data_IF_079058713138
#
_entry.id   IF_079058713138
#
_cell.length_a   1.000
_cell.length_b   1.000
_cell.length_c   1.000
_cell.angle_alpha   90.00
_cell.angle_beta   90.00
_cell.angle_gamma   90.00
#
_symmetry.space_group_name_H-M   'P 1'
#
loop_
_entity.id
_entity.type
_entity.pdbx_description
1 polymer ?
#
# COMPACT_ATOMS: atom_id res chain seq x y z
N UNK A 1 -15.02 -47.78 -43.73
CA UNK A 1 -14.25 -47.31 -42.98
C UNK A 1 -15.07 -45.28 -42.53
N UNK A 2 -15.70 -45.49 -40.89
CA UNK A 2 -15.83 -44.68 -41.32
C UNK A 2 -15.12 -43.64 -40.51
N UNK A 3 -15.16 -42.38 -41.31
CA UNK A 3 -14.13 -41.19 -41.26
C UNK A 3 -14.36 -40.71 -39.80
N UNK A 4 -13.23 -40.98 -38.63
CA UNK A 4 -13.06 -40.09 -37.45
C UNK A 4 -13.18 -38.72 -37.43
N UNK A 5 -13.79 -37.89 -37.05
CA UNK A 5 -14.38 -37.06 -37.40
C UNK A 5 -12.73 -35.91 -36.26
N UNK A 6 -11.70 -36.32 -36.51
CA UNK A 6 -10.62 -35.59 -35.71
C UNK A 6 -10.21 -34.29 -36.25
N UNK A 7 -10.97 -33.66 -37.18
CA UNK A 7 -10.59 -32.08 -37.16
C UNK A 7 -11.56 -31.38 -36.30
N UNK A 8 -13.02 -31.17 -36.08
CA UNK A 8 -13.46 -31.13 -34.97
C UNK A 8 -12.94 -31.36 -33.49
N UNK A 9 -12.97 -32.36 -32.99
CA UNK A 9 -12.61 -32.74 -31.78
C UNK A 9 -10.98 -32.09 -31.28
N UNK A 10 -9.98 -32.30 -32.61
CA UNK A 10 -8.63 -31.37 -32.78
C UNK A 10 -8.98 -29.45 -32.07
N UNK A 11 -9.85 -29.10 -33.01
CA UNK A 11 -10.57 -27.59 -33.27
C UNK A 11 -10.98 -27.60 -31.45
N UNK A 12 -12.25 -28.15 -30.99
CA UNK A 12 -12.58 -28.12 -29.62
C UNK A 12 -11.79 -28.06 -28.82
N UNK A 13 -10.71 -29.23 -28.88
CA UNK A 13 -9.62 -29.32 -27.83
C UNK A 13 -8.72 -27.97 -27.44
N UNK A 14 -8.33 -27.29 -28.77
CA UNK A 14 -7.53 -26.56 -28.65
C UNK A 14 -7.96 -24.85 -28.40
N UNK A 15 -9.35 -24.60 -28.79
CA UNK A 15 -9.68 -23.63 -28.66
C UNK A 15 -10.12 -22.82 -27.22
N UNK A 16 -10.51 -23.40 -25.95
CA UNK A 16 -10.39 -22.89 -24.47
C UNK A 16 -8.83 -22.46 -24.24
N UNK A 17 -8.10 -23.14 -24.45
CA UNK A 17 -6.69 -23.02 -23.90
C UNK A 17 -6.17 -21.87 -24.73
N UNK A 18 -6.49 -21.65 -26.17
CA UNK A 18 -5.47 -19.99 -26.70
C UNK A 18 -6.47 -19.44 -26.36
N UNK A 19 -7.44 -19.87 -26.67
CA UNK A 19 -8.69 -18.28 -26.94
C UNK A 19 -9.04 -17.75 -25.48
N UNK A 20 -8.81 -18.28 -24.53
CA UNK A 20 -9.47 -17.42 -23.14
C UNK A 20 -8.58 -15.96 -22.87
N UNK A 21 -6.84 -16.34 -22.71
CA UNK A 21 -5.89 -15.73 -22.29
C UNK A 21 -5.78 -14.57 -23.24
N UNK A 22 -6.25 -14.67 -24.79
CA UNK A 22 -5.94 -14.11 -25.76
C UNK A 22 -7.77 -12.94 -25.12
N UNK A 23 -8.54 -13.20 -24.81
CA UNK A 23 -10.11 -12.05 -24.51
C UNK A 23 -9.79 -11.46 -23.75
N UNK A 24 -8.95 -11.88 -22.59
CA UNK A 24 -8.28 -10.84 -21.27
C UNK A 24 -8.13 -9.37 -21.28
N UNK A 25 -8.45 -8.86 -20.59
CA UNK A 25 -8.01 -7.18 -20.55
C UNK A 25 -6.32 -7.18 -20.72
N UNK A 26 -5.91 -6.45 -20.79
CA UNK A 26 -4.54 -5.72 -21.07
C UNK A 26 -3.27 -5.97 -20.36
N UNK A 27 -4.16 -5.60 -19.09
CA UNK A 27 -3.59 -6.00 -17.88
C UNK A 27 -3.36 -6.88 -17.38
N UNK A 28 -4.62 -7.70 -17.54
CA UNK A 28 -4.51 -9.01 -17.21
C UNK A 28 -3.89 -9.88 -18.04
N UNK A 29 -3.56 -9.78 -19.02
CA UNK A 29 -2.35 -10.28 -20.15
C UNK A 29 -1.85 -10.25 -19.56
N UNK A 30 -1.39 -9.34 -19.17
CA UNK A 30 0.38 -8.81 -19.17
C UNK A 30 1.10 -9.48 -17.79
N UNK A 31 -0.02 -9.91 -16.41
CA UNK A 31 0.27 -10.90 -15.61
C UNK A 31 0.00 -12.01 -16.35
N UNK A 32 -0.70 -12.68 -16.50
CA UNK A 32 -0.78 -14.01 -16.89
C UNK A 32 0.49 -14.81 -17.96
N UNK A 33 0.36 -13.72 -19.06
CA UNK A 33 2.08 -14.49 -19.61
C UNK A 33 3.12 -14.37 -18.63
N UNK A 34 3.21 -13.79 -17.98
CA UNK A 34 4.20 -14.02 -16.92
C UNK A 34 4.28 -15.16 -16.23
N UNK A 35 3.40 -15.81 -16.31
CA UNK A 35 3.31 -17.05 -15.27
C UNK A 35 3.37 -18.22 -16.33
N UNK A 36 4.33 -18.93 -16.12
CA UNK A 36 4.38 -20.27 -16.69
C UNK A 36 2.74 -21.04 -16.56
N UNK A 37 2.73 -20.89 -14.93
CA UNK A 37 1.97 -21.90 -14.47
C UNK A 37 0.17 -21.99 -15.03
N UNK A 38 -0.01 -20.76 -15.99
CA UNK A 38 -1.16 -20.90 -16.52
C UNK A 38 -1.32 -21.99 -17.55
N UNK A 39 0.19 -22.22 -18.12
CA UNK A 39 0.11 -23.01 -19.79
C UNK A 39 -0.13 -24.52 -18.62
N UNK A 40 0.65 -24.66 -17.59
CA UNK A 40 0.34 -25.87 -17.05
C UNK A 40 -0.99 -26.14 -17.01
N UNK A 41 -1.92 -25.10 -16.33
CA UNK A 41 -3.45 -25.69 -15.95
C UNK A 41 -4.21 -25.77 -17.25
N UNK A 42 -3.91 -25.09 -18.35
CA UNK A 42 -4.62 -25.07 -19.61
C UNK A 42 -4.18 -26.34 -20.51
N UNK A 43 -2.68 -26.50 -20.39
CA UNK A 43 -2.05 -28.02 -20.32
C UNK A 43 -2.55 -29.28 -20.34
N UNK A 44 -3.19 -29.63 -18.59
CA UNK A 44 -3.72 -30.90 -18.02
C UNK A 44 -5.21 -30.88 -18.45
N UNK A 45 -6.23 -29.87 -18.86
CA UNK A 45 -7.16 -31.14 -19.19
C UNK A 45 -7.33 -30.93 -20.91
N UNK A 46 -6.33 -30.64 -21.49
CA UNK A 46 -5.39 -31.79 -23.03
C UNK A 46 -5.61 -32.31 -22.81
N UNK A 47 -4.53 -32.72 -22.02
CA UNK A 47 -3.80 -33.76 -22.09
C UNK A 47 -4.39 -34.80 -21.22
N UNK A 48 -5.75 -34.84 -20.38
CA UNK A 48 -6.81 -35.59 -19.92
C UNK A 48 -7.95 -35.83 -21.05
N UNK A 49 -8.55 -34.95 -22.02
CA UNK A 49 -8.63 -35.13 -22.90
C UNK A 49 -8.07 -36.43 -24.12
N UNK A 50 -7.02 -35.76 -24.64
CA UNK A 50 -6.22 -36.76 -24.69
C UNK A 50 -5.75 -38.80 -24.35
N UNK A 51 -5.59 -38.36 -22.91
CA UNK A 51 -5.96 -39.72 -22.29
C UNK A 51 -7.12 -40.13 -22.70
N UNK A 52 -8.36 -39.90 -22.31
CA UNK A 52 -9.78 -39.98 -22.36
C UNK A 52 -9.74 -40.81 -23.92
N UNK A 53 -9.73 -39.85 -25.22
CA UNK A 53 -9.59 -40.65 -26.52
C UNK A 53 -8.63 -41.84 -26.52
N UNK A 54 -7.57 -41.77 -25.78
CA UNK A 54 -6.67 -42.84 -25.87
C UNK A 54 -7.11 -44.12 -25.67
N UNK A 55 -7.48 -44.25 -24.22
CA UNK A 55 -8.11 -45.38 -23.70
C UNK A 55 -9.53 -45.98 -24.88
N UNK A 56 -10.60 -44.59 -25.02
CA UNK A 56 -11.31 -44.98 -26.16
C UNK A 56 -11.34 -45.55 -27.41
N UNK A 57 -9.93 -45.12 -28.03
CA UNK A 57 -9.38 -45.45 -28.96
C UNK A 57 -8.63 -47.50 -29.01
N UNK A 58 -8.16 -47.06 -27.53
CA UNK A 58 -7.92 -48.99 -27.34
C UNK A 58 -8.59 -49.89 -27.23
N UNK A 59 -9.83 -49.50 -26.37
CA UNK A 59 -11.10 -50.17 -25.80
C UNK A 59 -11.55 -50.63 -27.52
N UNK A 60 -11.83 -49.58 -28.35
CA UNK A 60 -12.25 -50.06 -29.56
C UNK A 60 -11.92 -51.14 -30.59
N UNK A 61 -10.50 -50.78 -30.50
CA UNK A 61 -10.11 -51.53 -31.42
C UNK A 61 -10.03 -52.94 -31.24
N UNK A 62 -9.97 -53.56 -29.63
CA UNK A 62 -10.41 -54.47 -28.66
C UNK A 62 -11.70 -54.74 -29.27
N UNK A 63 -12.82 -54.69 -29.06
CA UNK A 63 -13.95 -54.80 -29.07
C UNK A 63 -14.46 -54.35 -30.58
N UNK A 64 -14.98 -55.01 -31.42
CA UNK A 64 -15.39 -54.97 -32.89
C UNK A 64 -16.97 -54.38 -33.17
N UNK A 65 -17.67 -54.42 -31.94
CA UNK A 65 -19.42 -53.67 -31.81
C UNK A 65 -19.32 -52.68 -31.40
N UNK A 66 -19.03 -51.60 -31.93
CA UNK A 66 -18.87 -50.43 -31.40
C UNK A 66 -20.09 -49.59 -32.58
N UNK A 67 -21.44 -49.19 -32.10
CA UNK A 67 -22.19 -48.43 -32.32
C UNK A 67 -21.95 -47.15 -32.18
N UNK A 68 -22.23 -46.35 -33.61
CA UNK A 68 -21.98 -45.23 -34.01
C UNK A 68 -22.49 -43.99 -32.60
N UNK A 69 -23.43 -44.45 -31.88
CA UNK A 69 -23.86 -43.95 -30.68
C UNK A 69 -22.90 -43.79 -29.42
N UNK A 70 -21.82 -44.89 -29.41
CA UNK A 70 -21.67 -44.67 -28.53
C UNK A 70 -20.16 -43.21 -28.81
N UNK A 71 -19.72 -43.27 -29.75
CA UNK A 71 -19.04 -42.18 -31.03
C UNK A 71 -19.52 -40.75 -30.59
N UNK A 72 -20.65 -40.07 -30.70
CA UNK A 72 -21.50 -39.30 -30.45
C UNK A 72 -21.65 -39.18 -28.73
N UNK A 73 -21.83 -40.42 -27.74
CA UNK A 73 -21.81 -39.95 -26.85
C UNK A 73 -20.12 -39.42 -25.93
N UNK A 74 -19.12 -40.19 -26.61
CA UNK A 74 -17.94 -40.05 -26.26
C UNK A 74 -17.76 -38.11 -26.67
N UNK A 75 -17.87 -38.14 -27.81
CA UNK A 75 -17.80 -36.29 -28.60
C UNK A 75 -18.38 -35.32 -27.56
N UNK A 76 -19.72 -35.81 -26.88
CA UNK A 76 -20.27 -35.23 -26.01
C UNK A 76 -20.02 -35.25 -24.49
N UNK A 77 -19.24 -35.80 -24.06
CA UNK A 77 -18.67 -36.07 -22.80
C UNK A 77 -17.67 -35.35 -23.42
N UNK A 78 -16.51 -35.23 -24.04
CA UNK A 78 -15.46 -34.67 -24.49
C UNK A 78 -15.63 -33.11 -24.94
N UNK A 79 -17.05 -32.65 -25.59
CA UNK A 79 -17.52 -31.52 -25.84
C UNK A 79 -17.89 -30.57 -24.19
N UNK A 80 -18.36 -31.48 -23.41
CA UNK A 80 -18.99 -30.71 -22.01
C UNK A 80 -17.85 -30.45 -20.63
N UNK A 81 -16.55 -31.45 -21.09
CA UNK A 81 -15.18 -31.42 -19.90
C UNK A 81 -14.91 -30.33 -20.71
N UNK A 82 -14.53 -29.91 -21.77
CA UNK A 82 -14.04 -28.97 -22.68
C UNK A 82 -14.77 -27.41 -22.48
N UNK A 83 -15.97 -27.27 -22.55
CA UNK A 83 -16.69 -26.37 -22.22
C UNK A 83 -16.75 -26.16 -20.66
N UNK A 84 -16.71 -27.03 -20.27
CA UNK A 84 -16.82 -26.78 -18.83
C UNK A 84 -15.02 -25.87 -17.87
N UNK A 85 -13.89 -26.36 -18.80
CA UNK A 85 -12.81 -25.86 -18.97
C UNK A 85 -12.61 -24.91 -19.42
N UNK A 86 -13.32 -24.44 -20.25
CA UNK A 86 -13.89 -22.73 -20.74
C UNK A 86 -14.27 -22.01 -20.11
N UNK A 87 -15.46 -22.55 -19.85
CA UNK A 87 -16.03 -21.40 -18.68
C UNK A 87 -15.03 -21.27 -17.40
N UNK A 88 -15.08 -22.46 -16.67
CA UNK A 88 -13.50 -22.35 -15.62
C UNK A 88 -12.58 -21.22 -15.94
N UNK A 89 -11.69 -21.57 -16.82
CA UNK A 89 -10.88 -20.48 -17.00
C UNK A 89 -11.01 -19.53 -17.80
N UNK A 90 -11.95 -19.11 -18.12
CA UNK A 90 -12.44 -17.43 -18.54
C UNK A 90 -13.03 -17.27 -17.30
N UNK A 91 -13.54 -17.61 -16.47
CA UNK A 91 -13.73 -17.49 -15.05
C UNK A 91 -12.26 -16.33 -14.52
N UNK A 92 -11.90 -17.33 -14.25
CA UNK A 92 -10.47 -17.48 -13.42
C UNK A 92 -9.59 -16.47 -13.94
N UNK A 93 -9.29 -16.59 -15.24
CA UNK A 93 -8.42 -15.78 -15.94
C UNK A 93 -8.86 -14.73 -16.53
N UNK A 94 -9.98 -14.18 -17.00
CA UNK A 94 -10.44 -13.51 -18.08
C UNK A 94 -11.22 -12.41 -17.20
N UNK A 95 -11.87 -12.95 -15.60
CA UNK A 95 -12.29 -11.71 -14.89
C UNK A 95 -11.17 -11.22 -14.14
N UNK A 96 -11.39 -10.15 -13.23
CA UNK A 96 -10.24 -9.57 -12.40
C UNK A 96 -10.86 -10.16 -10.81
N UNK A 97 -12.02 -10.72 -10.75
CA UNK A 97 -12.41 -11.21 -9.49
C UNK A 97 -11.63 -12.65 -9.44
N UNK A 98 -11.34 -13.34 -10.72
CA UNK A 98 -11.41 -14.86 -10.99
C UNK A 98 -9.80 -14.34 -10.81
N UNK A 99 -8.94 -13.80 -11.55
CA UNK A 99 -7.56 -13.88 -10.99
C UNK A 99 -7.18 -13.18 -9.76
N UNK A 100 -7.73 -12.33 -8.86
CA UNK A 100 -7.41 -11.82 -7.92
C UNK A 100 -8.03 -12.96 -6.91
N UNK A 101 -8.58 -14.19 -6.84
CA UNK A 101 -9.28 -15.14 -5.70
C UNK A 101 -7.65 -15.99 -6.06
N UNK A 102 -7.30 -16.41 -7.47
CA UNK A 102 -6.29 -17.12 -7.64
C UNK A 102 -5.29 -16.47 -7.08
N UNK A 103 -5.24 -15.37 -7.28
CA UNK A 103 -3.50 -15.03 -6.37
C UNK A 103 -3.34 -15.14 -4.86
N UNK A 104 -4.86 -14.71 -4.33
CA UNK A 104 -4.60 -14.95 -2.86
C UNK A 104 -4.97 -15.86 -2.85
N UNK A 105 -5.73 -17.60 -3.27
CA UNK A 105 -5.42 -18.55 -3.20
C UNK A 105 -3.64 -18.75 -3.14
N UNK A 106 -3.33 -18.11 -4.10
CA UNK A 106 -1.50 -18.48 -3.63
C UNK A 106 -0.84 -18.35 -2.96
N UNK A 107 -0.78 -17.13 -2.50
CA UNK A 107 -0.76 -16.73 -1.47
C UNK A 107 -0.78 -17.25 0.15
N UNK A 108 -2.28 -17.55 0.03
CA UNK A 108 -3.01 -18.48 1.86
C UNK A 108 -2.37 -19.48 1.56
N UNK A 109 -1.93 -20.45 0.41
CA UNK A 109 -1.04 -21.68 0.19
C UNK A 109 0.27 -21.60 0.70
N UNK A 110 0.70 -20.64 0.02
CA UNK A 110 2.01 -20.42 0.48
C UNK A 110 2.15 -19.82 2.22
N UNK A 111 1.67 -19.18 2.80
CA UNK A 111 1.32 -18.31 3.87
C UNK A 111 0.96 -19.44 4.91
N UNK A 112 0.51 -20.87 4.69
CA UNK A 112 -0.24 -21.63 5.54
C UNK A 112 0.96 -22.84 5.65
N UNK A 113 2.14 -22.79 4.03
CA UNK A 113 2.97 -23.91 4.31
C UNK A 113 3.96 -23.01 4.84
N UNK A 114 4.49 -22.19 4.47
CA UNK A 114 5.91 -21.75 4.87
C UNK A 114 5.92 -20.34 6.38
N UNK A 115 4.84 -20.11 6.51
CA UNK A 115 4.50 -18.58 7.30
C UNK A 115 5.21 -17.61 6.30
N UNK A 116 5.46 -17.23 5.41
CA UNK A 116 5.82 -16.18 4.36
C UNK A 116 4.77 -16.56 3.36
N UNK A 117 4.88 -15.11 2.81
CA UNK A 117 3.76 -14.57 1.41
C UNK A 117 4.48 -15.03 0.26
N UNK A 118 4.28 -15.60 -1.09
CA UNK A 118 4.19 -15.40 -1.83
C UNK A 118 4.67 -14.41 -2.57
N UNK A 119 5.97 -13.82 -2.66
CA UNK A 119 6.19 -12.48 -3.16
C UNK A 119 5.77 -12.21 -4.91
N UNK A 120 5.71 -13.47 -5.55
CA UNK A 120 5.46 -13.17 -6.90
C UNK A 120 3.93 -13.00 -7.25
N UNK A 121 3.34 -13.63 -6.25
CA UNK A 121 1.78 -13.32 -6.39
C UNK A 121 1.17 -12.35 -5.26
N UNK A 122 2.04 -11.75 -4.73
CA UNK A 122 1.75 -10.59 -4.22
C UNK A 122 1.92 -9.21 -4.84
N UNK A 123 3.23 -9.58 -5.47
CA UNK A 123 3.73 -8.22 -6.38
C UNK A 123 2.61 -8.76 -8.03
N UNK A 124 2.19 -9.80 -8.41
CA UNK A 124 1.21 -9.92 -8.91
C UNK A 124 -0.08 -8.61 -9.00
N UNK A 125 -0.51 -9.14 -8.03
CA UNK A 125 -1.92 -8.69 -7.55
C UNK A 125 -1.22 -6.94 -7.36
N UNK A 126 -0.28 -6.42 -7.15
CA UNK A 126 0.12 -5.40 -6.77
C UNK A 126 0.22 -4.70 -8.16
N UNK A 127 0.98 -5.34 -8.71
CA UNK A 127 1.09 -5.25 -10.74
C UNK A 127 -0.25 -4.64 -11.03
N UNK A 128 -1.28 -5.36 -11.13
CA UNK A 128 -2.75 -5.38 -11.48
C UNK A 128 -3.10 -4.09 -11.24
N UNK A 129 -2.92 -3.33 -9.65
CA UNK A 129 -3.15 -2.58 -9.15
C UNK A 129 -3.44 -0.75 -9.59
N UNK A 130 -1.94 -1.37 -10.08
CA UNK A 130 -1.08 -0.30 -10.67
C UNK A 130 -1.21 0.02 -11.99
N UNK A 131 -1.17 -1.13 -12.94
CA UNK A 131 -2.17 -1.03 -13.91
C UNK A 131 -3.45 -0.66 -14.59
N UNK A 132 -4.45 -0.71 -13.55
CA UNK A 132 -5.97 -0.71 -13.44
C UNK A 132 -6.27 0.60 -13.25
N UNK A 133 -7.15 1.70 -14.60
CA UNK A 133 -7.71 2.65 -13.95
C UNK A 133 -8.96 2.94 -13.50
N UNK A 134 -9.56 1.42 -13.39
CA UNK A 134 -10.70 1.38 -13.12
C UNK A 134 -10.99 1.29 -11.04
N UNK A 135 -11.63 2.06 -10.38
CA UNK A 135 -11.74 2.22 -9.37
C UNK A 135 -12.24 0.93 -8.68
N UNK A 136 -13.16 0.24 -9.21
CA UNK A 136 -14.08 -0.96 -8.89
C UNK A 136 -13.27 -1.93 -8.84
N UNK A 137 -12.23 -2.44 -9.74
CA UNK A 137 -11.13 -3.24 -10.13
C UNK A 137 -9.45 -2.89 -8.50
N UNK A 138 -9.61 -1.36 -8.85
CA UNK A 138 -8.39 -1.42 -7.43
C UNK A 138 -9.54 -1.61 -6.26
N UNK A 139 -10.22 -1.15 -5.21
CA UNK A 139 -11.13 -1.55 -4.50
C UNK A 139 -11.29 -3.20 -4.39
N UNK A 140 -11.58 -4.40 -5.28
CA UNK A 140 -11.64 -5.48 -5.27
C UNK A 140 -9.96 -5.63 -4.94
N UNK A 141 -8.92 -5.72 -5.43
CA UNK A 141 -7.11 -5.64 -5.18
C UNK A 141 -7.14 -4.85 -3.59
N UNK A 142 -7.40 -3.79 -3.18
CA UNK A 142 -6.85 -3.30 -2.13
C UNK A 142 -8.14 -4.18 -1.13
N UNK A 143 -9.30 -5.02 -1.28
CA UNK A 143 -10.02 -5.79 -0.30
C UNK A 143 -9.03 -7.04 0.12
N UNK A 144 -8.43 -7.38 -1.40
CA UNK A 144 -7.90 -8.37 -1.30
C UNK A 144 -6.59 -8.23 -0.15
N UNK A 145 -6.01 -7.11 -0.85
CA UNK A 145 -4.45 -7.15 0.29
C UNK A 145 -5.07 -6.85 1.70
N UNK A 146 -6.04 -6.27 2.57
CA UNK A 146 -6.52 -6.40 3.51
C UNK A 146 -6.69 -7.46 4.13
N UNK A 147 -7.02 -8.93 3.30
CA UNK A 147 -7.48 -9.69 3.92
C UNK A 147 -6.47 -10.31 3.81
N UNK A 148 -5.39 -10.55 3.28
CA UNK A 148 -3.75 -10.92 3.02
C UNK A 148 -3.03 -10.88 4.24
N UNK A 149 -2.77 -9.03 4.57
CA UNK A 149 -2.42 -8.76 5.69
C UNK A 149 -2.94 -8.96 6.85
N UNK A 150 -4.70 -9.43 6.76
CA UNK A 150 -5.09 -9.73 8.35
C UNK A 150 -4.65 -11.25 8.46
N UNK A 151 -4.46 -12.09 7.67
CA UNK A 151 -4.13 -13.36 7.78
C UNK A 151 -2.76 -13.65 8.02
N UNK A 152 -1.72 -12.58 7.49
CA UNK A 152 -0.51 -12.66 7.88
C UNK A 152 0.11 -12.37 9.17
N UNK A 153 -0.70 -11.34 9.75
CA UNK A 153 -0.48 -10.72 10.82
C UNK A 153 -1.25 -11.80 11.67
N UNK A 154 -2.20 -12.56 11.92
CA UNK A 154 -2.93 -13.59 12.52
C UNK A 154 -1.86 -14.52 12.89
N UNK A 155 -1.02 -14.74 11.25
CA UNK A 155 -0.25 -16.19 11.37
C UNK A 155 0.91 -16.51 12.58
N UNK A 156 0.89 -17.55 13.18
CA UNK A 156 1.28 -17.97 14.43
C UNK A 156 3.19 -17.81 14.66
N UNK A 157 3.33 -17.56 12.84
CA UNK A 157 5.31 -17.85 12.45
C UNK A 157 4.82 -16.45 12.16
N UNK A 158 4.64 -15.59 12.22
CA UNK A 158 4.63 -14.24 11.55
C UNK A 158 5.88 -13.37 12.26
N UNK A 159 6.66 -12.42 11.83
CA UNK A 159 7.92 -12.33 12.42
C UNK A 159 8.39 -10.85 11.84
N UNK A 160 7.29 -10.53 11.13
CA UNK A 160 7.20 -8.84 10.56
C UNK A 160 8.64 -8.99 9.11
N UNK A 161 8.43 -10.04 8.61
CA UNK A 161 9.76 -9.35 7.47
C UNK A 161 8.75 -10.31 6.15
N UNK A 162 7.22 -9.87 5.83
CA UNK A 162 6.70 -10.19 4.66
C UNK A 162 5.92 -9.10 4.28
N UNK A 163 5.41 -8.19 4.25
CA UNK A 163 4.53 -7.21 3.89
C UNK A 163 5.55 -6.03 3.53
N UNK A 164 6.61 -6.01 3.58
CA UNK A 164 7.91 -4.72 3.10
C UNK A 164 6.83 -4.52 1.74
N UNK A 165 7.48 -5.72 0.75
CA UNK A 165 6.61 -5.45 -0.77
C UNK A 165 5.59 -5.12 -1.35
N UNK A 166 4.41 -5.39 -0.40
CA UNK A 166 3.35 -4.95 -0.50
C UNK A 166 3.01 -3.60 0.26
N UNK A 167 3.56 -3.07 1.15
CA UNK A 167 3.63 -1.53 1.99
C UNK A 167 4.62 -0.75 0.86
N UNK A 168 5.23 -0.31 0.26
CA UNK A 168 6.67 0.01 -0.55
C UNK A 168 5.19 0.31 -1.47
N UNK A 169 4.90 -0.90 -1.83
CA UNK A 169 4.37 -0.83 -3.57
C UNK A 169 2.21 -0.42 -3.62
N UNK A 170 2.07 -0.01 -2.20
CA UNK A 170 1.01 0.44 -1.89
C UNK A 170 1.05 1.61 -2.35
N UNK A 171 1.57 2.11 -2.09
CA UNK A 171 2.06 3.66 -2.60
C UNK A 171 2.15 4.19 -4.26
N UNK A 172 2.44 3.04 -5.01
CA UNK A 172 2.83 2.81 -6.29
C UNK A 172 1.04 2.45 -6.77
N UNK A 173 0.74 1.97 -6.40
CA UNK A 173 -1.27 1.76 -6.78
C UNK A 173 -1.50 3.07 -6.79
N UNK A 174 -1.64 3.95 -5.98
CA UNK A 174 -2.38 5.09 -5.33
C UNK A 174 -1.96 6.21 -6.41
N UNK A 175 -0.29 5.99 -6.67
CA UNK A 175 0.22 7.26 -7.24
C UNK A 175 0.14 7.10 -9.05
N UNK A 176 -0.15 6.18 -9.31
CA UNK A 176 -0.28 5.58 -10.71
C UNK A 176 -2.04 5.99 -10.94
N UNK A 177 -2.75 6.55 -9.93
CA UNK A 177 -3.93 6.56 -10.32
C UNK A 177 -4.39 8.27 -11.12
N UNK A 178 -5.07 8.31 -11.36
CA UNK A 178 -4.90 9.50 -12.65
C UNK A 178 -6.18 10.09 -12.53
N UNK A 179 -6.88 9.30 -12.16
CA UNK A 179 -8.19 9.79 -12.38
C UNK A 179 -8.76 10.97 -10.95
N UNK A 180 -7.78 10.93 -9.71
CA UNK A 180 -7.82 12.35 -8.89
C UNK A 180 -9.18 11.70 -7.96
N UNK A 181 -9.81 10.01 -7.87
CA UNK A 181 -10.89 9.90 -7.16
C UNK A 181 -10.19 9.41 -5.73
N UNK A 182 -10.39 10.29 -4.32
CA UNK A 182 -9.75 9.74 -3.32
C UNK A 182 -10.55 8.96 -2.29
N UNK A 183 -11.92 8.23 -3.10
CA UNK A 183 -13.06 7.16 -2.34
C UNK A 183 -11.66 6.33 -1.55
N UNK A 184 -11.16 5.52 -2.13
CA UNK A 184 -10.07 4.59 -2.28
C UNK A 184 -8.85 4.44 -1.29
N UNK A 185 -8.78 5.93 -0.50
CA UNK A 185 -7.24 5.96 -0.03
C UNK A 185 -7.79 5.92 1.49
N UNK A 186 -9.24 5.47 2.34
CA UNK A 186 -9.21 5.52 3.53
C UNK A 186 -8.60 3.87 3.37
N UNK A 187 -9.18 2.98 2.28
CA UNK A 187 -9.14 1.46 2.94
C UNK A 187 -7.21 0.92 3.31
N UNK A 188 -6.18 2.01 2.65
CA UNK A 188 -4.78 1.47 3.44
C UNK A 188 -4.49 1.97 4.98
N UNK A 189 -5.43 3.19 5.22
CA UNK A 189 -5.14 3.56 6.70
C UNK A 189 -5.66 2.27 7.61
N UNK A 190 -6.75 1.92 7.11
CA UNK A 190 -7.44 0.83 7.94
C UNK A 190 -6.24 -0.76 8.37
N UNK A 191 -6.03 -0.64 6.50
CA UNK A 191 -5.04 -1.82 6.30
C UNK A 191 -3.51 -1.81 7.36
N UNK A 192 -2.83 -0.86 7.36
CA UNK A 192 -1.87 -0.18 8.20
C UNK A 192 -1.96 -0.11 9.37
N UNK A 193 -3.06 0.22 9.88
CA UNK A 193 -3.77 0.76 11.57
C UNK A 193 -4.36 -0.76 11.90
N UNK A 194 -4.42 -1.71 10.90
CA UNK A 194 -4.34 -3.37 11.46
C UNK A 194 -3.08 -3.81 11.91
N UNK A 195 -1.92 -3.85 10.71
CA UNK A 195 -0.55 -4.03 10.98
C UNK A 195 -0.27 -3.63 12.27
N UNK A 196 -0.47 -2.16 12.55
CA UNK A 196 0.30 -1.34 13.68
C UNK A 196 0.00 -2.17 14.81
N UNK A 197 -1.54 -2.01 14.83
CA UNK A 197 -2.22 -3.04 16.22
C UNK A 197 -2.01 -4.51 16.47
N UNK A 198 -1.81 -5.22 15.77
CA UNK A 198 -1.64 -6.71 16.09
C UNK A 198 -0.25 -6.76 16.42
N UNK A 199 0.54 -5.52 15.63
CA UNK A 199 2.44 -5.79 16.24
C UNK A 199 2.34 -5.39 17.48
N UNK A 200 1.59 -4.96 18.26
CA UNK A 200 1.69 -4.40 19.35
C UNK A 200 2.89 -5.33 20.35
N UNK A 201 2.71 -6.61 20.52
CA UNK A 201 3.00 -7.05 21.37
C UNK A 201 4.10 -7.91 20.53
N UNK A 202 4.85 -7.65 19.95
CA UNK A 202 5.84 -8.34 19.21
C UNK A 202 6.62 -7.73 18.50
N UNK A 203 7.27 -5.91 19.14
CA UNK A 203 7.71 -4.96 18.72
C UNK A 203 8.77 -5.19 17.96
N UNK A 204 9.85 -5.59 18.62
CA UNK A 204 10.86 -6.48 18.05
C UNK A 204 11.14 -7.19 17.09
N UNK A 205 10.12 -8.12 16.68
CA UNK A 205 9.82 -8.81 15.57
C UNK A 205 9.98 -8.31 14.10
N UNK A 206 8.54 -7.22 14.61
CA UNK A 206 7.81 -6.70 13.49
C UNK A 206 8.34 -5.18 13.11
N UNK A 207 9.43 -5.31 13.74
CA UNK A 207 10.27 -3.43 13.55
C UNK A 207 9.91 -2.70 11.70
N UNK A 208 10.07 -3.84 10.73
CA UNK A 208 10.75 -3.71 9.69
C UNK A 208 9.25 -3.15 9.25
N UNK A 209 7.97 -3.84 9.23
CA UNK A 209 7.21 -3.66 9.01
C UNK A 209 6.25 -2.92 9.36
N UNK A 210 6.51 -2.26 10.79
CA UNK A 210 6.07 -0.85 11.54
C UNK A 210 6.85 0.00 10.97
N UNK A 211 8.41 -0.12 10.60
CA UNK A 211 8.91 1.37 9.43
C UNK A 211 7.93 1.47 8.27
N UNK A 212 8.41 0.44 7.88
CA UNK A 212 7.45 0.51 6.19
C UNK A 212 6.01 0.67 6.37
N UNK A 213 5.44 0.69 7.37
CA UNK A 213 3.86 0.91 7.65
C UNK A 213 3.65 2.37 7.74
N UNK A 214 5.05 3.12 8.19
CA UNK A 214 5.12 4.50 8.84
C UNK A 214 5.39 4.79 7.77
N UNK A 215 6.16 4.66 6.52
CA UNK A 215 6.38 5.67 5.44
C UNK A 215 5.53 5.22 4.81
N UNK A 216 5.21 3.99 4.49
CA UNK A 216 3.71 3.99 3.33
C UNK A 216 2.64 5.05 3.78
N UNK A 217 1.48 5.20 5.29
CA UNK A 217 1.37 6.44 5.19
C UNK A 217 2.10 7.44 5.05
N UNK A 218 3.03 7.96 5.17
CA UNK A 218 4.11 9.33 4.71
C UNK A 218 3.70 9.66 3.53
N UNK A 219 3.91 8.66 2.13
CA UNK A 219 3.87 8.52 0.90
C UNK A 219 2.31 8.79 0.33
N UNK A 220 1.50 8.06 0.80
CA UNK A 220 0.26 8.50 0.98
C UNK A 220 -0.45 9.32 0.99
N UNK A 221 -0.36 10.14 2.38
CA UNK A 221 -0.82 11.06 3.17
C UNK A 221 0.18 12.35 1.55
N UNK A 222 0.98 12.29 1.42
CA UNK A 222 1.74 13.53 0.09
C UNK A 222 0.78 13.62 -1.31
N UNK A 223 0.62 11.98 -1.30
CA UNK A 223 -0.41 11.58 -2.46
C UNK A 223 -1.45 12.32 -2.29
N UNK A 224 -2.31 12.00 -1.24
CA UNK A 224 -3.17 12.90 -0.83
C UNK A 224 -3.83 14.82 -1.02
N UNK A 225 -2.46 14.59 -0.76
CA UNK A 225 -2.39 16.53 -0.45
C UNK A 225 -1.94 16.63 -1.74
N UNK A 226 -1.42 16.60 -2.51
CA UNK A 226 -1.01 16.73 -3.96
C UNK A 226 -2.49 16.86 -4.35
N UNK A 227 -3.52 15.69 -4.51
CA UNK A 227 -4.54 15.61 -5.18
C UNK A 227 -5.79 17.03 -4.57
N UNK A 228 -4.93 17.65 -3.67
CA UNK A 228 -6.29 18.30 -2.71
C UNK A 228 -7.02 19.54 -3.63
N UNK A 229 -6.12 19.77 -4.56
CA UNK A 229 -7.25 20.88 -5.83
C UNK A 229 -8.97 20.47 -6.63
N UNK A 230 -8.35 18.99 -6.78
CA UNK A 230 -9.44 18.50 -7.19
C UNK A 230 -10.88 17.82 -6.35
N UNK A 231 -10.46 17.75 -4.68
CA UNK A 231 -11.13 17.46 -3.45
C UNK A 231 -10.88 18.00 -2.00
N UNK A 232 -10.81 19.08 -1.83
CA UNK A 232 -10.15 19.71 -0.31
C UNK A 232 -11.07 18.90 0.62
N UNK A 233 -12.65 18.96 0.62
CA UNK A 233 -12.63 18.41 1.91
C UNK A 233 -12.57 16.92 2.19
N UNK A 234 -12.37 16.24 1.15
CA UNK A 234 -11.79 14.62 1.50
C UNK A 234 -10.65 14.50 2.06
N UNK A 235 -9.53 15.16 1.68
CA UNK A 235 -8.48 15.38 1.63
C UNK A 235 -8.16 15.17 3.47
N UNK A 236 -9.00 16.01 3.93
CA UNK A 236 -9.16 16.54 5.66
C UNK A 236 -9.64 15.14 5.92
N UNK A 237 -10.38 14.33 5.84
CA UNK A 237 -10.74 13.10 6.33
C UNK A 237 -9.62 11.48 6.23
N UNK A 238 -8.93 12.12 5.17
CA UNK A 238 -8.35 11.03 4.90
C UNK A 238 -6.73 11.11 5.52
N UNK A 239 -6.27 12.40 5.50
CA UNK A 239 -5.07 13.17 6.16
C UNK A 239 -5.47 12.89 7.48
N UNK A 240 -6.11 13.50 8.49
CA UNK A 240 -6.65 12.70 9.73
C UNK A 240 -6.96 11.86 9.76
N UNK A 241 -7.17 10.85 9.38
CA UNK A 241 -7.31 9.59 9.23
C UNK A 241 -5.70 9.06 9.27
N UNK A 242 -4.91 9.36 8.96
CA UNK A 242 -3.49 9.15 8.77
C UNK A 242 -2.35 9.36 9.33
N UNK A 243 -3.11 10.98 10.14
CA UNK A 243 -2.29 11.40 10.85
C UNK A 243 -2.48 10.60 12.37
N UNK A 244 -3.93 10.03 12.95
CA UNK A 244 -4.14 9.60 13.90
C UNK A 244 -3.75 8.08 13.53
N UNK A 245 -3.63 7.44 12.56
CA UNK A 245 -2.77 6.15 12.88
C UNK A 245 -0.96 6.29 13.23
N UNK A 246 -0.58 7.26 12.82
CA UNK A 246 0.51 7.73 13.22
C UNK A 246 0.75 7.89 14.44
N UNK A 247 -0.60 8.63 14.98
CA UNK A 247 -0.11 9.12 16.71
C UNK A 247 -0.56 8.00 17.46
N UNK A 248 -1.26 6.63 17.05
CA UNK A 248 -1.45 5.20 17.59
C UNK A 248 -0.54 5.02 17.34
N UNK A 249 0.80 4.86 16.15
CA UNK A 249 1.77 4.18 16.06
C UNK A 249 2.68 4.78 17.36
N UNK A 250 3.02 5.81 17.17
CA UNK A 250 3.89 6.77 18.26
C UNK A 250 3.42 6.12 19.83
N UNK A 251 2.03 5.99 19.60
CA UNK A 251 1.50 5.46 20.96
C UNK A 251 1.77 3.85 21.36
N UNK A 252 1.87 3.08 20.67
CA UNK A 252 1.71 1.80 20.93
C UNK A 252 3.31 0.64 20.76
N UNK A 253 3.91 1.89 20.00
CA UNK A 253 5.47 0.93 19.45
C UNK A 253 6.29 2.53 19.14
N UNK A 254 6.75 2.66 20.62
CA UNK A 254 7.84 3.64 21.14
C UNK A 254 9.03 4.13 20.38
N UNK A 255 9.51 2.86 19.59
CA UNK A 255 10.30 2.83 19.28
C UNK A 255 10.85 3.60 17.55
N UNK A 256 9.50 3.67 17.41
CA UNK A 256 9.10 4.15 16.24
C UNK A 256 8.73 5.92 16.33
N UNK A 257 8.87 6.11 17.19
CA UNK A 257 8.47 7.91 17.59
C UNK A 257 9.66 8.64 16.50
N UNK A 258 10.39 9.16 16.37
CA UNK A 258 11.56 9.51 15.26
C UNK A 258 11.28 9.43 13.26
N UNK A 259 10.47 8.22 13.68
CA UNK A 259 10.04 7.64 12.27
C UNK A 259 8.83 8.64 12.21
N UNK A 260 7.79 8.53 13.07
CA UNK A 260 6.66 9.13 13.22
C UNK A 260 6.85 10.50 13.01
N UNK A 261 7.62 11.23 13.81
CA UNK A 261 7.73 12.72 13.98
C UNK A 261 8.32 12.99 12.45
N UNK A 262 9.17 12.31 11.77
CA UNK A 262 9.14 12.74 10.58
C UNK A 262 8.42 12.41 9.65
N UNK A 263 7.82 11.67 9.37
CA UNK A 263 6.29 11.78 8.38
C UNK A 263 5.93 12.46 8.92
N UNK A 264 5.24 13.04 10.43
CA UNK A 264 4.04 14.03 10.69
C UNK A 264 4.93 15.10 9.74
N UNK A 265 6.16 15.66 9.97
CA UNK A 265 6.65 16.86 9.43
C UNK A 265 6.91 16.90 8.12
N UNK A 266 6.59 15.92 7.16
CA UNK A 266 6.98 15.86 5.78
C UNK A 266 5.41 16.32 5.20
N UNK A 267 4.28 15.32 5.58
CA UNK A 267 2.80 15.72 5.51
C UNK A 267 2.68 16.77 6.11
N UNK A 268 3.14 17.82 7.26
CA UNK A 268 2.97 19.30 7.79
C UNK A 268 3.51 20.49 6.34
N UNK A 269 4.63 20.02 6.05
CA UNK A 269 5.36 21.02 5.07
C UNK A 269 4.90 20.45 3.44
N UNK A 270 3.84 19.53 3.29
CA UNK A 270 3.52 19.49 1.86
C UNK A 270 2.23 19.79 2.24
N UNK A 271 1.38 19.55 2.93
CA UNK A 271 0.20 20.61 3.59
C UNK A 271 0.62 22.05 3.18
N UNK A 272 1.08 22.62 4.34
CA UNK A 272 1.55 23.94 4.01
C UNK A 272 1.32 24.32 2.70
N UNK A 273 2.48 24.02 2.16
CA UNK A 273 3.38 24.09 0.80
C UNK A 273 1.45 24.03 -0.53
N UNK A 274 0.68 23.44 0.01
CA UNK A 274 -0.64 23.44 -0.85
C UNK A 274 -1.45 23.84 -0.19
N UNK A 275 -1.19 25.11 0.91
CA UNK A 275 -2.41 26.02 1.48
C UNK A 275 -3.32 25.07 1.96
N UNK A 276 -3.19 23.86 2.85
CA UNK A 276 -4.17 23.40 3.79
C UNK A 276 -3.16 23.36 5.31
N UNK A 277 -3.25 24.97 4.70
CA UNK A 277 -2.23 25.27 7.01
C UNK A 277 -3.20 24.51 7.94
N UNK A 278 -4.27 24.39 7.72
CA UNK A 278 -5.03 24.10 9.22
C UNK A 278 -4.29 22.44 9.32
N UNK A 279 -3.92 21.78 8.44
CA UNK A 279 -3.32 20.70 8.65
C UNK A 279 -2.12 20.78 9.02
N UNK A 280 -1.10 21.62 8.79
CA UNK A 280 0.15 21.74 9.07
C UNK A 280 -0.06 22.64 10.71
N UNK A 281 -1.19 22.64 10.97
CA UNK A 281 -1.20 23.86 12.50
C UNK A 281 -1.31 22.30 13.22
N UNK A 282 -2.17 21.61 12.58
CA UNK A 282 -2.65 19.85 13.61
C UNK A 282 -1.37 19.24 13.39
N UNK A 283 -0.48 18.86 12.39
CA UNK A 283 0.42 18.22 12.58
C UNK A 283 1.39 18.67 14.01
N UNK A 284 1.99 20.28 13.35
CA UNK A 284 2.65 20.66 14.55
C UNK A 284 2.20 20.71 16.26
N UNK A 285 1.14 20.58 16.60
CA UNK A 285 0.21 20.22 17.59
C UNK A 285 0.36 18.79 17.96
N UNK A 286 0.26 17.54 17.17
CA UNK A 286 0.75 16.13 16.80
C UNK A 286 2.18 16.42 17.78
N UNK A 287 3.27 17.18 16.72
CA UNK A 287 3.99 16.71 17.07
C UNK A 287 4.85 17.61 18.60
N UNK A 288 4.18 18.54 18.87
CA UNK A 288 3.99 18.98 20.55
C UNK A 288 3.50 18.34 21.55
N UNK A 289 2.52 17.41 21.04
CA UNK A 289 1.68 16.42 21.99
C UNK A 289 2.95 14.94 22.22
N UNK A 290 3.53 14.82 21.44
CA UNK A 290 4.40 13.54 21.10
C UNK A 290 5.89 14.22 22.06
N UNK A 291 6.52 15.41 22.12
CA UNK A 291 7.49 15.61 22.56
C UNK A 291 7.48 15.88 24.14
N UNK A 292 5.88 16.54 24.61
CA UNK A 292 6.15 16.90 25.96
C UNK A 292 5.32 15.36 26.53
N UNK A 293 5.54 13.98 25.67
CA UNK A 293 5.12 12.90 26.58
C UNK A 293 6.64 12.92 28.17
N UNK A 294 5.60 12.52 29.32
CA UNK A 294 6.57 12.54 30.11
C UNK A 294 7.44 11.10 30.14
N UNK A 295 6.86 10.19 29.87
CA UNK A 295 7.71 8.75 29.72
C UNK A 295 8.15 8.10 28.53
N UNK A 296 9.14 9.03 27.75
CA UNK A 296 10.06 8.79 26.60
C UNK A 296 10.98 7.43 27.16
N UNK A 297 11.73 6.51 26.08
CA UNK A 297 12.86 5.89 26.38
C UNK A 297 13.77 6.44 25.91
N UNK A 298 15.14 5.95 27.17
CA UNK A 298 16.31 6.83 26.70
C UNK A 298 16.86 6.90 25.69
N UNK A 299 16.37 6.25 24.58
CA UNK A 299 17.19 5.96 23.12
C UNK A 299 16.24 7.12 22.63
N UNK A 300 14.88 7.76 22.72
CA UNK A 300 14.42 8.86 21.79
C UNK A 300 14.78 10.21 22.53
N UNK A 301 14.77 10.62 21.17
CA UNK A 301 15.73 11.86 21.05
C UNK A 301 14.67 12.91 20.42
N UNK A 302 14.41 13.46 21.99
CA UNK A 302 13.09 14.85 22.01
C UNK A 302 13.70 16.22 21.21
N UNK A 303 14.96 16.42 20.95
CA UNK A 303 15.57 17.53 20.42
C UNK A 303 15.34 17.43 18.95
N UNK A 304 15.34 16.22 18.85
CA UNK A 304 15.08 15.65 17.27
C UNK A 304 13.71 16.26 16.65
N UNK A 305 12.56 15.37 17.37
CA UNK A 305 11.25 16.12 17.72
C UNK A 305 11.21 17.81 17.72
N UNK A 306 12.01 18.05 18.39
CA UNK A 306 11.40 19.61 18.81
C UNK A 306 12.13 20.34 17.48
N UNK A 307 12.99 19.57 16.66
CA UNK A 307 13.45 20.40 15.57
C UNK A 307 12.68 19.75 14.62
N UNK A 308 11.56 19.04 14.48
CA UNK A 308 10.38 18.87 13.41
C UNK A 308 9.92 19.80 13.81
N UNK A 309 9.48 20.12 14.91
CA UNK A 309 8.36 21.39 15.41
C UNK A 309 8.58 22.37 14.90
N UNK A 310 10.07 22.73 14.99
CA UNK A 310 10.30 24.15 15.40
C UNK A 310 10.28 24.20 13.41
N UNK A 311 10.62 23.23 12.67
CA UNK A 311 10.67 23.29 10.98
C UNK A 311 9.09 23.28 10.81
N UNK A 312 7.73 22.97 10.96
CA UNK A 312 6.65 23.32 10.66
C UNK A 312 6.33 24.79 11.31
N UNK A 313 6.48 25.15 12.06
CA UNK A 313 6.19 26.65 12.98
C UNK A 313 6.97 27.51 12.20
N UNK A 314 8.44 27.45 11.40
CA UNK A 314 8.71 28.02 10.88
C UNK A 314 8.14 28.36 9.47
N UNK A 315 7.18 27.46 8.57
CA UNK A 315 6.70 27.48 7.59
C UNK A 315 5.85 28.65 7.89
N UNK A 316 4.75 27.82 8.80
CA UNK A 316 3.63 28.78 9.44
C UNK A 316 3.74 30.19 9.57
N UNK A 317 4.46 30.11 10.10
CA UNK A 317 5.60 31.68 10.25
C UNK A 317 5.46 32.57 8.98
N UNK A 318 6.24 31.96 8.45
CA UNK A 318 6.44 32.82 6.87
C UNK A 318 5.34 33.09 5.79
N UNK A 319 4.22 32.01 6.29
CA UNK A 319 3.33 32.14 4.87
C UNK A 319 1.87 33.13 6.28
N UNK A 320 1.82 33.14 7.63
CA UNK A 320 1.00 34.10 8.31
C UNK A 320 1.30 34.47 9.19
N UNK A 321 1.45 36.02 8.72
CA UNK A 321 1.32 37.13 9.72
C UNK A 321 0.41 37.00 10.79
N UNK A 322 -0.49 37.01 10.79
CA UNK A 322 -1.65 37.12 11.89
C UNK A 322 -1.40 35.87 12.95
N UNK A 323 -0.66 35.12 12.68
CA UNK A 323 -0.44 33.75 13.81
C UNK A 323 0.77 33.78 14.36
N UNK A 324 1.31 34.65 14.14
CA UNK A 324 2.69 34.58 14.39
C UNK A 324 2.87 34.68 16.74
N UNK A 325 1.44 35.70 16.88
CA UNK A 325 1.72 35.46 18.32
C UNK A 325 0.97 34.56 19.24
N UNK A 326 0.43 33.44 18.21
CA UNK A 326 0.17 31.82 18.52
C UNK A 326 1.40 30.91 18.56
N UNK A 327 2.07 31.40 17.26
CA UNK A 327 3.01 30.39 16.78
C UNK A 327 4.12 30.94 17.91
N UNK A 328 4.33 31.61 18.25
CA UNK A 328 5.42 32.28 19.65
C UNK A 328 5.10 31.34 20.70
N UNK A 329 3.80 31.32 21.03
CA UNK A 329 3.60 30.89 22.53
C UNK A 329 3.91 28.98 21.73
N UNK A 330 4.32 28.49 20.59
CA UNK A 330 4.17 27.12 20.45
C UNK A 330 5.76 27.01 20.49
N UNK A 331 6.40 27.85 20.27
CA UNK A 331 7.98 28.26 20.40
C UNK A 331 8.18 28.31 21.53
N UNK A 332 7.83 28.83 22.27
CA UNK A 332 8.19 29.48 24.08
C UNK A 332 7.61 27.69 24.69
N UNK A 333 7.00 26.53 24.32
CA UNK A 333 6.43 25.17 24.98
C UNK A 333 7.40 24.49 24.13
N UNK A 334 8.19 24.57 23.27
CA UNK A 334 8.82 23.56 22.40
C UNK A 334 10.79 23.79 23.34
N UNK A 335 10.37 24.94 22.88
CA UNK A 335 12.47 25.09 23.91
C UNK A 335 12.66 24.24 24.99
N UNK A 336 11.95 24.04 25.93
CA UNK A 336 12.65 23.68 27.24
C UNK A 336 12.70 22.41 27.00
N UNK A 337 12.44 21.33 25.47
CA UNK A 337 12.66 20.02 25.25
C UNK A 337 14.06 20.08 24.52
N UNK A 338 14.22 21.64 24.07
CA UNK A 338 15.98 21.29 23.23
C UNK A 338 16.97 21.82 24.16
N UNK A 339 16.80 21.69 26.03
CA UNK A 339 17.60 21.98 26.51
C UNK A 339 18.85 23.26 26.49
N UNK A 340 18.45 24.44 25.26
CA UNK A 340 19.00 25.44 25.03
C UNK A 340 18.30 26.36 24.81
N UNK A 341 18.98 27.47 24.94
CA UNK A 341 18.06 28.72 24.42
C UNK A 341 17.77 29.50 23.51
N UNK A 342 16.71 29.56 23.32
CA UNK A 342 15.68 29.87 21.87
C UNK A 342 16.77 30.37 20.57
N UNK A 343 17.63 30.77 20.82
CA UNK A 343 18.22 31.33 19.25
C UNK A 343 19.52 30.01 19.22
N UNK A 344 20.05 29.47 19.75
CA UNK A 344 20.53 27.84 20.34
C UNK A 344 19.68 26.55 19.74
N UNK A 345 18.86 27.08 19.76
CA UNK A 345 17.54 25.76 19.73
C UNK A 345 17.52 25.62 18.29
N UNK A 346 17.16 26.86 17.67
CA UNK A 346 17.08 27.20 16.37
C UNK A 346 18.05 26.96 14.98
N UNK A 347 19.72 27.64 15.96
CA UNK A 347 19.99 27.29 15.05
C UNK A 347 20.84 26.08 15.01
N UNK A 348 21.08 24.72 15.83
CA UNK A 348 20.68 23.61 16.05
C UNK A 348 19.70 22.72 15.10
N UNK A 349 18.22 23.45 15.02
CA UNK A 349 17.54 23.27 14.26
C UNK A 349 17.79 23.39 12.66
N UNK A 350 18.06 24.54 12.50
CA UNK A 350 19.06 24.93 10.87
C UNK A 350 19.82 23.77 11.03
N UNK A 351 20.78 23.82 11.34
CA UNK A 351 21.76 23.09 11.18
C UNK A 351 21.23 21.34 10.66
N UNK A 352 20.71 20.73 11.74
CA UNK A 352 19.87 19.92 11.20
C UNK A 352 19.48 19.70 10.14
N UNK A 353 18.40 20.44 9.52
CA UNK A 353 17.88 20.72 8.14
C UNK A 353 18.74 20.72 7.01
N UNK A 354 19.92 21.61 7.47
CA UNK A 354 20.44 21.89 5.93
C UNK A 354 21.52 20.38 6.12
N UNK A 355 21.85 19.24 7.12
CA UNK A 355 22.39 18.06 7.04
C UNK A 355 21.65 17.40 5.89
N UNK A 356 19.96 17.15 6.39
CA UNK A 356 19.15 16.52 5.76
C UNK A 356 18.58 16.96 4.31
N UNK A 357 19.54 18.04 4.24
CA UNK A 357 19.36 18.76 2.46
C UNK A 357 18.01 19.54 2.45
N UNK A 358 17.27 20.21 4.12
CA UNK A 358 16.38 20.85 3.73
C UNK A 358 16.32 22.21 3.92
N UNK A 359 16.91 22.63 2.81
CA UNK A 359 17.43 24.09 2.84
C UNK A 359 16.19 25.47 2.94
N UNK A 360 15.02 25.06 2.51
CA UNK A 360 14.27 26.04 2.51
C UNK A 360 13.51 26.07 4.21
N UNK A 361 13.37 25.25 4.50
CA UNK A 361 13.06 24.92 6.10
C UNK A 361 14.03 25.73 6.87
N UNK A 362 15.62 25.52 6.38
CA UNK A 362 16.23 26.14 7.05
C UNK A 362 16.45 27.76 6.92
N UNK A 363 16.55 27.90 5.70
CA UNK A 363 16.38 29.78 5.44
C UNK A 363 14.43 30.08 6.40
N UNK A 364 13.60 29.50 6.10
CA UNK A 364 12.84 30.35 7.39
C UNK A 364 12.38 30.11 8.55
N UNK A 365 13.38 29.03 8.96
CA UNK A 365 13.72 28.80 10.53
C UNK A 365 14.57 29.97 10.56
N UNK A 366 15.71 30.72 9.97
CA UNK A 366 16.76 31.81 9.96
C UNK A 366 15.70 33.06 10.05
N UNK A 367 14.76 32.96 9.40
CA UNK A 367 13.70 33.95 8.82
C UNK A 367 13.10 34.67 10.72
N UNK A 368 12.28 33.30 10.98
CA UNK A 368 11.88 32.82 12.32
C UNK A 368 12.68 33.56 13.43
N UNK A 369 14.12 33.41 13.56
CA UNK A 369 14.83 33.42 14.31
C UNK A 369 15.14 35.04 14.51
N UNK A 370 15.07 35.84 13.44
CA UNK A 370 15.78 37.12 13.82
C UNK A 370 14.45 37.92 14.18
N UNK A 371 13.38 37.29 13.59
CA UNK A 371 11.57 38.33 13.89
C UNK A 371 11.85 37.97 15.49
N UNK A 372 11.82 36.66 16.19
CA UNK A 372 11.71 36.26 17.72
C UNK A 372 13.12 37.52 18.25
N UNK A 373 14.17 37.30 17.72
CA UNK A 373 15.06 38.19 18.80
C UNK A 373 14.95 39.67 18.73
N UNK A 374 14.43 40.15 17.65
CA UNK A 374 13.88 41.48 17.21
C UNK A 374 12.70 42.17 18.50
N UNK A 375 11.32 41.00 18.49
CA UNK A 375 10.43 41.10 19.23
C UNK A 375 11.49 41.07 20.91
N UNK A 376 11.86 40.15 21.19
CA UNK A 376 12.41 40.12 22.73
C UNK A 376 13.05 41.31 23.06
N UNK A 377 13.38 42.24 21.73
CA UNK A 377 14.35 43.53 22.36
C UNK A 377 13.83 44.56 22.54
N UNK A 378 12.86 44.73 21.95
CA UNK A 378 11.22 45.51 22.03
C UNK A 378 10.89 45.47 23.29
N UNK A 379 10.27 44.62 23.97
CA UNK A 379 9.87 43.60 24.91
C UNK A 379 10.92 44.15 26.46
N UNK A 380 12.27 44.57 25.75
CA UNK A 380 12.84 45.09 26.91
C UNK A 380 13.31 46.75 26.90
N UNK A 381 13.09 46.91 26.21
CA UNK A 381 13.24 48.37 26.22
C UNK A 381 11.72 49.48 26.43
N UNK A 382 10.49 48.11 26.85
CA UNK A 382 9.50 48.90 27.28
C UNK A 382 9.56 48.44 28.91
N UNK A 383 10.12 47.64 29.54
CA UNK A 383 10.53 47.61 31.25
C UNK A 383 11.46 48.64 30.89
#
# INVERSE_FOLDING_TARGET
MTDIPFGPIVTLILFPAVYTPLAAPREIRAVILKRKQWIITALIPIFMSFIFLFLAMFYVTRNTSFSEQIWYGLILILLLIDLSVAIVMSYLFNTYDGLVQQLELEIFSSLKKSGKLNKKSVSDLLELGIKTDSWQIRNLILSSMTRIVEKTCSHAEYRGESLEALLLRLVEVFDADSSGNLQNFSMPADMIRSIIFISKDRELEVRDDIQDSVRSLGGLSQIVIKKAESQPRKVDEIVFRYIDVLDMTATLHLGSLNQVSQVLFEIGIQAISNNLTHIGFIVANKLNMLISRDSLPQKIDKSLIASYSLGIISHLWSDNLSLRAELTKKVDAIIPYTNCPIGEAVDRSMFFFMNIMGFETADKLLAMKVDLLKSKERTHKKK
#
